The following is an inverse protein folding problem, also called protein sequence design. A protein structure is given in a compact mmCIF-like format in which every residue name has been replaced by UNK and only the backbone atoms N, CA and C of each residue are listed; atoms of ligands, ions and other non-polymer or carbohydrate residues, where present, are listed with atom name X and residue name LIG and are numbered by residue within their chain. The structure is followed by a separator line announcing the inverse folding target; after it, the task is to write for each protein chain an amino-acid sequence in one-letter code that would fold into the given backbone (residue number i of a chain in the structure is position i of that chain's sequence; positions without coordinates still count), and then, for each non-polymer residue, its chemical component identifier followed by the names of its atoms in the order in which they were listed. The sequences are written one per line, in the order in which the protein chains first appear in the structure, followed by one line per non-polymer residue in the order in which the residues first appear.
data_IF_068587076608
#
_entry.id   IF_068587076608
#
_cell.length_a   1.000
_cell.length_b   1.000
_cell.length_c   1.000
_cell.angle_alpha   90.00
_cell.angle_beta   90.00
_cell.angle_gamma   90.00
#
_symmetry.space_group_name_H-M   'P 1'
#
loop_
_entity.id
_entity.type
_entity.pdbx_description
1 polymer ?
#
# COMPACT_ATOMS: atom_id res chain seq x y z
N UNK A 1 18.82 5.80 -1.09
CA UNK A 1 17.55 5.40 -0.20
C UNK A 1 17.14 7.08 0.22
N UNK A 2 15.85 7.52 0.39
CA UNK A 2 15.11 8.55 0.61
C UNK A 2 15.77 9.52 1.37
N UNK A 3 16.94 8.90 2.98
CA UNK A 3 17.67 9.35 3.63
C UNK A 3 18.96 9.71 2.89
N UNK A 4 19.49 8.52 1.97
CA UNK A 4 20.80 9.46 1.55
C UNK A 4 20.54 10.59 0.56
N UNK A 5 19.33 10.36 0.10
CA UNK A 5 19.06 11.33 -0.72
C UNK A 5 19.06 12.69 -0.08
N UNK A 6 18.48 12.79 1.18
CA UNK A 6 17.69 14.04 2.09
C UNK A 6 19.57 14.23 2.44
N UNK A 7 20.31 13.06 2.48
CA UNK A 7 21.81 14.08 3.53
C UNK A 7 22.15 14.79 2.18
N UNK A 8 22.43 14.06 0.95
CA UNK A 8 23.31 14.61 -0.39
C UNK A 8 22.55 16.33 -0.44
N UNK A 9 21.03 16.21 -0.34
CA UNK A 9 20.41 17.59 -0.81
C UNK A 9 20.85 18.50 0.31
N UNK A 10 20.80 17.91 1.48
CA UNK A 10 20.97 18.84 2.53
C UNK A 10 22.76 19.63 2.66
N UNK A 11 23.42 18.73 1.85
CA UNK A 11 25.44 19.08 2.51
C UNK A 11 25.13 19.99 1.01
N UNK A 12 24.38 19.65 -0.25
CA UNK A 12 24.58 20.41 -1.26
C UNK A 12 23.64 21.92 -1.42
N UNK A 13 22.89 22.25 -0.39
CA UNK A 13 21.79 23.66 -0.16
C UNK A 13 21.63 23.73 1.05
N UNK A 14 22.90 24.41 0.85
CA UNK A 14 21.97 25.35 3.00
C UNK A 14 21.42 25.95 3.08
N UNK A 15 20.44 25.93 3.93
CA UNK A 15 18.97 26.92 4.03
C UNK A 15 17.72 26.58 3.06
N UNK A 16 17.94 25.57 2.60
CA UNK A 16 16.71 24.57 2.25
C UNK A 16 16.40 23.45 3.05
N UNK A 17 15.04 23.51 3.20
CA UNK A 17 14.30 21.86 3.35
C UNK A 17 13.28 21.35 2.94
N UNK A 18 13.85 19.83 2.34
CA UNK A 18 13.41 18.80 1.56
C UNK A 18 12.35 18.20 2.28
N UNK A 19 10.89 18.77 1.57
CA UNK A 19 9.92 17.75 2.22
C UNK A 19 9.13 16.76 1.33
N UNK A 20 9.03 15.74 1.81
CA UNK A 20 8.68 14.44 0.87
C UNK A 20 7.43 14.44 1.45
N UNK A 21 6.33 14.30 0.12
CA UNK A 21 5.00 14.25 -0.35
C UNK A 21 4.69 12.76 -0.50
N UNK A 22 4.61 11.93 0.34
CA UNK A 22 4.64 10.63 -0.02
C UNK A 22 3.00 10.41 -0.65
N UNK A 23 2.21 11.54 -0.54
CA UNK A 23 0.93 11.45 -1.02
C UNK A 23 0.47 11.19 -2.70
N UNK A 24 1.95 12.26 -3.25
CA UNK A 24 2.12 12.24 -4.61
C UNK A 24 3.18 11.41 -5.05
N UNK A 25 3.88 10.03 -4.48
CA UNK A 25 4.92 9.62 -4.80
C UNK A 25 4.41 8.58 -5.14
N UNK A 26 5.02 7.50 -6.41
CA UNK A 26 4.67 6.73 -6.58
C UNK A 26 5.61 5.61 -7.06
N UNK A 27 5.66 4.18 -6.56
CA UNK A 27 6.40 2.83 -6.79
C UNK A 27 6.26 2.12 -7.65
N UNK A 28 7.10 1.00 -7.89
CA UNK A 28 6.75 -0.29 -8.36
C UNK A 28 6.93 -1.61 -7.33
N UNK A 29 5.94 -2.25 -6.94
CA UNK A 29 5.91 -3.72 -6.13
C UNK A 29 5.91 -4.90 -6.69
N UNK A 30 7.11 -5.75 -6.61
CA UNK A 30 7.08 -7.01 -7.69
C UNK A 30 6.14 -8.11 -6.49
N UNK A 31 5.55 -8.89 -6.57
CA UNK A 31 4.30 -9.65 -5.76
C UNK A 31 4.42 -10.29 -6.44
N UNK A 32 5.47 -11.94 -4.87
CA UNK A 32 5.74 -13.15 -5.77
C UNK A 32 5.19 -14.20 -4.98
N UNK A 33 3.40 -14.48 -4.13
CA UNK A 33 2.67 -14.83 -3.74
C UNK A 33 1.92 -15.33 -4.32
N UNK A 34 2.15 -14.94 -6.00
CA UNK A 34 0.71 -15.68 -7.48
C UNK A 34 1.61 -16.57 -8.19
N UNK A 35 0.93 -17.22 -8.50
CA UNK A 35 1.09 -17.94 -10.00
C UNK A 35 2.37 -18.02 -10.53
N UNK A 36 2.13 -16.18 -10.97
CA UNK A 36 3.27 -15.47 -11.47
C UNK A 36 3.49 -14.53 -10.90
N UNK A 37 4.69 -13.79 -10.99
CA UNK A 37 5.67 -12.56 -10.48
C UNK A 37 4.65 -11.77 -11.41
N UNK A 38 4.00 -10.67 -10.50
CA UNK A 38 2.84 -9.71 -10.77
C UNK A 38 3.80 -8.29 -10.56
N UNK A 39 3.70 -6.96 -11.65
CA UNK A 39 4.58 -5.85 -10.87
C UNK A 39 3.20 -5.07 -10.57
N UNK A 40 2.95 -4.16 -9.87
CA UNK A 40 2.28 -3.14 -9.35
C UNK A 40 3.10 -2.31 -9.49
N UNK A 41 2.31 -0.88 -10.33
CA UNK A 41 2.59 0.39 -9.72
C UNK A 41 1.58 0.76 -9.00
N UNK A 42 2.30 1.62 -7.89
CA UNK A 42 1.19 1.71 -6.81
C UNK A 42 1.60 3.16 -6.07
N UNK A 43 0.83 3.95 -5.04
CA UNK A 43 1.10 4.97 -4.95
C UNK A 43 1.53 4.67 -3.50
N UNK A 44 2.40 5.47 -2.37
CA UNK A 44 3.08 4.84 -1.42
C UNK A 44 2.36 4.62 -0.18
N UNK A 45 0.78 4.80 -0.13
CA UNK A 45 -0.12 4.49 0.86
C UNK A 45 -0.81 3.24 0.61
N UNK A 46 -0.71 2.84 -1.07
CA UNK A 46 -1.16 1.55 -1.31
C UNK A 46 -0.17 0.64 -0.89
N UNK A 47 1.24 0.85 -1.26
CA UNK A 47 2.25 -0.14 -0.98
C UNK A 47 2.98 -0.42 0.33
N UNK A 48 2.39 1.03 1.60
CA UNK A 48 2.52 0.47 2.72
C UNK A 48 1.28 -0.51 3.33
N UNK A 49 0.23 -0.48 3.03
CA UNK A 49 -0.67 -1.80 3.53
C UNK A 49 -0.42 -3.08 2.41
N UNK A 50 -0.43 -2.44 1.31
CA UNK A 50 0.21 -4.39 1.09
C UNK A 50 1.37 -4.61 1.63
N UNK A 51 2.26 -3.92 1.97
CA UNK A 51 3.60 -4.74 2.83
C UNK A 51 3.48 -5.23 4.18
N UNK A 52 2.42 -4.69 4.89
CA UNK A 52 1.83 -5.45 5.85
C UNK A 52 1.12 -7.03 5.93
N UNK A 53 0.89 -7.28 4.69
CA UNK A 53 0.25 -8.85 3.79
C UNK A 53 1.47 -9.24 4.30
N UNK A 54 2.86 -9.10 4.51
CA UNK A 54 4.03 -9.78 4.87
C UNK A 54 4.45 -10.73 5.68
N UNK A 55 3.50 -9.83 6.74
CA UNK A 55 3.19 -10.29 7.78
C UNK A 55 2.57 -11.32 8.37
N UNK A 56 1.36 -11.65 7.76
CA UNK A 56 0.11 -12.07 7.89
C UNK A 56 -1.04 -11.92 6.81
N UNK A 57 -2.05 -12.85 6.31
CA UNK A 57 -2.77 -13.35 5.56
C UNK A 57 -3.61 -12.07 5.86
N UNK A 58 -4.43 -11.82 6.65
CA UNK A 58 -5.68 -11.12 7.18
C UNK A 58 -5.07 -10.07 8.68
N UNK A 59 -5.74 -9.09 8.51
CA UNK A 59 -5.65 -8.03 9.46
C UNK A 59 -6.84 -6.73 9.35
N UNK A 60 -7.77 -6.35 10.61
CA UNK A 60 -9.04 -5.49 10.52
C UNK A 60 -8.23 -4.27 9.78
N UNK A 61 -9.12 -3.55 9.64
CA UNK A 61 -8.89 -1.88 9.42
C UNK A 61 -8.21 -1.15 10.24
N UNK A 62 -8.50 -1.47 11.91
CA UNK A 62 -8.11 -1.05 12.88
C UNK A 62 -6.55 -1.15 13.27
N UNK A 63 -6.07 -2.44 12.65
CA UNK A 63 -4.75 -2.91 12.68
C UNK A 63 -4.09 -2.27 11.72
N UNK A 64 -4.98 -2.28 10.71
CA UNK A 64 -3.96 -1.37 9.15
C UNK A 64 -3.86 0.19 9.49
N UNK A 65 -4.71 0.80 10.29
CA UNK A 65 -4.78 2.19 10.82
C UNK A 65 -3.52 2.27 11.68
N UNK A 66 -3.54 1.52 12.52
CA UNK A 66 -2.60 1.69 13.35
C UNK A 66 -1.00 1.36 12.95
N UNK A 67 -0.76 0.41 12.51
CA UNK A 67 0.63 -0.12 11.84
C UNK A 67 1.20 0.63 10.63
N UNK A 68 0.32 1.52 9.62
CA UNK A 68 0.28 2.22 8.88
C UNK A 68 0.36 4.14 9.29
N UNK A 69 -0.29 4.47 10.14
CA UNK A 69 -0.60 5.64 10.60
C UNK A 69 -0.61 6.43 9.34
N UNK A 70 -1.93 5.71 8.70
CA UNK A 70 -2.18 6.54 7.84
C UNK A 70 -4.33 6.58 8.27
N UNK A 71 -4.81 8.17 8.06
CA UNK A 71 -6.01 8.60 8.37
C UNK A 71 -6.75 7.58 7.48
N UNK A 72 -7.94 7.20 8.94
CA UNK A 72 -9.04 6.10 8.48
C UNK A 72 -9.89 6.28 7.27
N UNK A 73 -10.43 8.11 6.96
CA UNK A 73 -10.66 8.19 6.03
C UNK A 73 -10.12 8.55 4.46
N UNK A 74 -8.85 8.59 4.47
CA UNK A 74 -7.82 7.96 3.01
C UNK A 74 -7.10 6.58 3.37
N UNK A 75 -7.56 5.58 4.27
CA UNK A 75 -7.31 4.18 4.56
C UNK A 75 -8.35 3.58 3.59
N UNK A 76 -9.71 3.88 4.27
CA UNK A 76 -11.18 3.30 3.75
C UNK A 76 -11.20 3.38 2.28
N UNK A 77 -10.62 4.20 1.66
CA UNK A 77 -10.07 4.77 0.33
C UNK A 77 -9.40 3.90 -0.38
N UNK A 78 -8.53 3.53 0.14
CA UNK A 78 -7.12 3.10 -0.37
C UNK A 78 -7.91 1.26 -0.27
N UNK A 79 -8.23 0.93 0.49
CA UNK A 79 -8.69 -0.60 0.94
C UNK A 79 -9.89 -0.71 -0.37
N UNK A 80 -10.76 0.18 -0.49
CA UNK A 80 -12.14 0.12 -1.27
C UNK A 80 -11.46 0.07 -2.77
N UNK A 81 -10.18 0.37 -3.05
CA UNK A 81 -9.72 0.70 -4.29
C UNK A 81 -8.68 -0.69 -4.38
N UNK A 82 -8.20 -1.08 -3.72
CA UNK A 82 -7.67 -2.53 -3.67
C UNK A 82 -8.52 -3.54 -3.13
N UNK A 83 -9.78 -3.63 -3.33
CA UNK A 83 -10.60 -4.62 -3.36
C UNK A 83 -11.14 -4.53 -4.78
N UNK A 84 -11.30 -3.36 -5.44
CA UNK A 84 -11.98 -3.13 -6.32
C UNK A 84 -10.89 -4.01 -7.47
N UNK A 85 -9.70 -3.53 -7.47
CA UNK A 85 -8.82 -4.48 -8.06
C UNK A 85 -8.25 -5.86 -7.99
N UNK A 86 -9.23 -6.46 -6.80
CA UNK A 86 -9.11 -7.90 -6.63
C UNK A 86 -7.92 -8.46 -5.67
N UNK A 87 -7.17 -7.20 -5.33
CA UNK A 87 -6.19 -7.68 -4.40
C UNK A 87 -6.36 -8.18 -2.85
N UNK A 88 -7.36 -7.72 -2.41
CA UNK A 88 -7.74 -7.42 -1.46
C UNK A 88 -9.15 -8.04 -0.87
N UNK A 89 -9.57 -9.43 -0.16
CA UNK A 89 -11.26 -9.29 0.03
C UNK A 89 -11.77 -8.99 1.47
N UNK A 90 -12.78 -8.34 1.50
CA UNK A 90 -13.74 -8.04 3.09
C UNK A 90 -14.32 -9.39 2.97
N UNK A 91 -14.29 -10.26 4.45
CA UNK A 91 -14.79 -11.53 4.75
C UNK A 91 -16.14 -11.77 5.18
N UNK A 92 -16.65 -10.46 6.11
CA UNK A 92 -17.60 -10.60 6.73
C UNK A 92 -19.15 -9.92 5.89
N UNK A 93 -18.67 -8.13 5.38
CA UNK A 93 -19.15 -7.22 5.18
C UNK A 93 -18.97 -6.45 3.78
N UNK A 94 -19.97 -6.38 2.76
CA UNK A 94 -20.20 -5.88 1.73
C UNK A 94 -19.51 -3.68 2.17
N UNK A 95 -19.99 -3.21 3.47
CA UNK A 95 -19.67 -2.10 3.35
C UNK A 95 -18.06 -2.29 4.70
N UNK A 96 -16.99 -2.03 3.96
CA UNK A 96 -15.59 -1.22 4.87
C UNK A 96 -16.10 -0.57 6.64
N UNK A 97 -16.09 -1.29 7.33
CA UNK A 97 -16.21 -0.44 8.75
C UNK A 97 -14.79 -0.79 9.43
N UNK A 98 -14.68 0.08 10.70
CA UNK A 98 -13.39 -0.23 11.46
C UNK A 98 -13.19 -1.55 12.00
N UNK A 99 -14.15 -2.27 12.00
CA UNK A 99 -13.84 -3.66 12.58
C UNK A 99 -14.13 -4.72 11.89
N UNK A 100 -13.85 -4.02 10.26
CA UNK A 100 -14.34 -5.16 9.28
C UNK A 100 -12.76 -5.93 9.18
N UNK A 101 -12.64 -6.83 8.23
CA UNK A 101 -11.53 -8.09 8.75
C UNK A 101 -11.35 -8.14 7.05
N UNK A 102 -10.15 -7.67 6.76
CA UNK A 102 -9.62 -7.89 5.37
C UNK A 102 -8.49 -8.83 5.30
N UNK A 103 -8.89 -9.76 4.01
CA UNK A 103 -7.73 -10.68 3.65
C UNK A 103 -6.67 -10.30 2.33
N UNK A 104 -5.67 -10.83 2.37
CA UNK A 104 -5.27 -11.28 1.07
C UNK A 104 -5.80 -12.02 0.32
N UNK A 105 -6.09 -11.38 -1.30
CA UNK A 105 -6.78 -12.54 -2.35
C UNK A 105 -5.82 -13.17 -3.09
N UNK A 106 -5.64 -15.22 -2.41
CA UNK A 106 -4.67 -15.94 -3.02
C UNK A 106 -4.74 -16.25 -4.31
N UNK A 107 -6.15 -16.11 -5.06
CA UNK A 107 -6.46 -16.26 -6.91
C UNK A 107 -6.14 -15.25 -7.55
N UNK A 108 -5.49 -13.77 -6.97
CA UNK A 108 -5.18 -12.97 -8.12
C UNK A 108 -4.72 -13.34 -9.37
N UNK A 109 -5.60 -12.89 -10.05
CA UNK A 109 -5.49 -12.95 -11.89
C UNK A 109 -5.61 -12.43 -12.33
N UNK A 110 -4.26 -11.64 -13.38
CA UNK A 110 -4.29 -10.43 -14.10
C UNK A 110 -3.90 -10.53 -15.47
N UNK A 111 -4.73 -10.30 -17.21
CA UNK A 111 -4.10 -10.42 -17.85
C UNK A 111 -2.61 -9.65 -18.33
N UNK A 112 -2.73 -8.68 -17.53
CA UNK A 112 -1.39 -7.82 -17.59
C UNK A 112 -0.31 -8.35 -16.27
N UNK A 113 0.97 -9.10 -16.61
CA UNK A 113 2.19 -8.94 -16.06
C UNK A 113 2.34 -7.66 -14.78
N UNK A 114 2.66 -6.63 -15.76
CA UNK A 114 2.56 -5.16 -15.06
C UNK A 114 0.81 -4.41 -14.68
N UNK A 115 0.84 -4.48 -13.77
CA UNK A 115 -0.88 -3.92 -13.41
C UNK A 115 -0.42 -1.87 -12.46
N UNK A 116 -1.33 -0.91 -13.34
CA UNK A 116 -0.97 0.09 -12.66
C UNK A 116 -2.11 0.79 -12.25
#
# INVERSE_FOLDING_TARGET
SVQQFTDFYCSRYSGRKLHWLHSLSRGELVVKCYDKPYTFQASTFQMSVLLQFNMGNRFSVSQLEESTGIRLDILLQILQALVKFKLLKIEKENTLTKSSTISLCPAYRSKKLKVK
#
